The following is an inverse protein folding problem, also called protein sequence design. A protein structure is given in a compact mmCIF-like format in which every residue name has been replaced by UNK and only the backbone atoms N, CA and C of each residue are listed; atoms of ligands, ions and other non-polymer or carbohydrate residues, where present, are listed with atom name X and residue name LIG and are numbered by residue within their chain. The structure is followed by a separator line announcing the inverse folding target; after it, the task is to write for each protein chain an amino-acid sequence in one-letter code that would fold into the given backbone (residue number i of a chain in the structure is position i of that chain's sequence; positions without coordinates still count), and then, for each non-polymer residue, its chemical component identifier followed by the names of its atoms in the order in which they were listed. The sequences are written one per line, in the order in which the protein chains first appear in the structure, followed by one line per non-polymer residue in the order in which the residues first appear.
data_IF_664935327957
#
_entry.id   IF_664935327957
#
_cell.length_a   1.000
_cell.length_b   1.000
_cell.length_c   1.000
_cell.angle_alpha   90.00
_cell.angle_beta   90.00
_cell.angle_gamma   90.00
#
_symmetry.space_group_name_H-M   'P 1'
#
loop_
_entity.id
_entity.type
_entity.pdbx_description
1 polymer ?
#
# COMPACT_ATOMS: atom_id res chain seq x y z
N UNK A 1 -24.38 8.73 -0.06
CA UNK A 1 -23.28 7.75 -0.06
C UNK A 1 -21.95 8.85 -0.69
N UNK A 2 -21.27 8.91 -0.60
CA UNK A 2 -19.90 9.32 -1.29
C UNK A 2 -19.34 8.04 -2.20
N UNK A 3 -19.00 8.00 -3.39
CA UNK A 3 -18.50 7.09 -4.39
C UNK A 3 -17.26 7.59 -5.05
N UNK A 4 -16.20 7.27 -5.73
CA UNK A 4 -15.80 7.11 -6.79
C UNK A 4 -15.38 5.92 -7.77
N UNK A 5 -15.19 6.66 -8.77
CA UNK A 5 -14.99 5.51 -10.06
C UNK A 5 -13.53 5.77 -10.55
N UNK A 6 -13.59 4.18 -10.66
CA UNK A 6 -12.05 3.66 -11.62
C UNK A 6 -12.04 4.20 -12.94
N UNK A 7 -11.19 5.49 -13.19
CA UNK A 7 -10.85 5.74 -14.67
C UNK A 7 -9.41 5.07 -15.44
N UNK A 8 -9.49 4.67 -14.15
CA UNK A 8 -7.89 4.43 -15.15
C UNK A 8 -6.79 3.34 -13.64
N UNK A 9 -6.16 2.41 -14.39
CA UNK A 9 -5.01 1.92 -13.63
C UNK A 9 -4.02 1.40 -14.38
N UNK A 10 -3.01 1.47 -13.66
CA UNK A 10 -2.03 0.54 -14.47
C UNK A 10 -1.36 -0.84 -13.97
N UNK A 11 -0.42 -1.51 -14.26
CA UNK A 11 -0.27 -3.06 -14.15
C UNK A 11 0.20 -3.56 -12.73
N UNK A 12 0.83 -2.19 -12.05
CA UNK A 12 1.69 -2.28 -10.79
C UNK A 12 0.60 -2.09 -9.90
N UNK A 13 -0.82 -1.32 -10.15
CA UNK A 13 -1.78 -1.43 -8.86
C UNK A 13 -2.72 -2.57 -8.96
N UNK A 14 -2.36 -3.21 -10.18
CA UNK A 14 -3.55 -4.87 -10.21
C UNK A 14 -2.11 -5.67 -9.43
N UNK A 15 -0.99 -5.64 -9.86
CA UNK A 15 0.30 -6.33 -8.81
C UNK A 15 -0.01 -5.99 -7.56
N UNK A 16 -0.33 -4.98 -6.85
CA UNK A 16 -0.50 -4.61 -5.34
C UNK A 16 -1.70 -4.88 -4.79
N UNK A 17 -2.67 -4.68 -5.71
CA UNK A 17 -4.17 -4.49 -4.92
C UNK A 17 -4.87 -6.08 -5.36
N UNK A 18 -4.01 -6.71 -6.55
CA UNK A 18 -4.89 -7.87 -6.78
C UNK A 18 -6.13 -7.56 -8.16
N UNK A 19 -6.50 -6.08 -8.26
CA UNK A 19 -7.55 -5.77 -8.60
C UNK A 19 -7.75 -5.30 -10.40
N UNK A 20 -7.88 -6.27 -11.10
CA UNK A 20 -7.65 -6.36 -12.77
C UNK A 20 -8.37 -4.83 -12.96
N UNK A 21 -8.01 -4.17 -13.69
CA UNK A 21 -8.26 -3.32 -14.48
C UNK A 21 -9.30 -3.16 -15.43
N UNK A 22 -10.02 -4.27 -15.87
CA UNK A 22 -11.25 -4.90 -16.95
C UNK A 22 -12.55 -5.16 -15.24
N UNK A 23 -11.78 -5.38 -14.69
CA UNK A 23 -12.70 -5.77 -13.26
C UNK A 23 -13.02 -4.34 -12.86
N UNK A 24 -12.00 -3.60 -12.56
CA UNK A 24 -12.48 -1.74 -12.14
C UNK A 24 -13.00 -0.81 -13.02
N UNK A 25 -12.73 -0.81 -14.15
CA UNK A 25 -12.97 0.63 -15.14
C UNK A 25 -14.30 0.87 -15.04
N UNK A 26 -14.66 2.18 -15.08
CA UNK A 26 -16.34 2.59 -14.83
C UNK A 26 -16.79 1.54 -13.77
N UNK A 27 -16.41 1.52 -12.50
CA UNK A 27 -17.47 1.10 -11.89
C UNK A 27 -16.68 1.72 -10.50
N UNK A 28 -18.10 1.94 -9.61
CA UNK A 28 -17.89 2.19 -8.32
C UNK A 28 -17.10 1.45 -7.37
N UNK A 29 -15.95 2.11 -6.34
CA UNK A 29 -15.60 1.09 -5.58
C UNK A 29 -16.44 0.77 -4.37
N UNK A 30 -17.50 1.19 -3.82
CA UNK A 30 -18.18 0.71 -2.83
C UNK A 30 -19.08 0.08 -3.50
N UNK A 31 -19.74 0.45 -4.39
CA UNK A 31 -20.90 -0.54 -5.09
C UNK A 31 -20.67 -1.64 -5.70
N UNK A 32 -19.48 -1.36 -6.27
CA UNK A 32 -19.13 -2.45 -7.43
C UNK A 32 -18.02 -3.28 -7.58
N UNK A 33 -16.96 -3.01 -6.80
CA UNK A 33 -15.33 -3.77 -6.57
C UNK A 33 -15.84 -3.98 -5.19
N UNK A 34 -15.76 -3.46 -4.22
CA UNK A 34 -15.26 -3.85 -2.38
C UNK A 34 -16.07 -5.31 -2.55
N UNK A 35 -15.74 -5.64 -1.11
CA UNK A 35 -15.94 -7.00 -0.98
C UNK A 35 -16.90 -6.29 0.66
N UNK A 36 -16.23 -5.51 1.26
CA UNK A 36 -16.53 -5.03 2.49
C UNK A 36 -16.70 -3.66 2.50
N UNK A 37 -17.84 -3.01 2.62
CA UNK A 37 -18.01 -1.55 2.45
C UNK A 37 -17.64 -0.93 3.37
N UNK A 38 -17.83 -1.17 4.59
CA UNK A 38 -17.22 -0.39 5.86
C UNK A 38 -15.75 -0.26 5.58
N UNK A 39 -15.29 -1.35 5.81
CA UNK A 39 -13.37 -0.96 5.20
C UNK A 39 -13.16 0.21 3.78
N UNK A 40 -14.31 -0.31 3.01
CA UNK A 40 -14.21 0.61 1.76
C UNK A 40 -14.64 1.77 1.77
N UNK A 41 -15.65 2.18 2.94
CA UNK A 41 -15.74 3.62 3.38
C UNK A 41 -14.83 4.75 3.71
N UNK A 42 -14.08 4.26 4.77
CA UNK A 42 -12.64 4.53 4.82
C UNK A 42 -11.41 5.39 4.20
N UNK A 43 -11.73 4.42 2.80
CA UNK A 43 -10.86 5.15 1.46
C UNK A 43 -11.28 5.79 0.83
N UNK A 44 -12.84 6.28 0.87
CA UNK A 44 -13.82 7.20 0.01
C UNK A 44 -13.91 8.57 0.96
N UNK A 45 -14.05 8.00 2.28
CA UNK A 45 -13.86 9.66 2.93
C UNK A 45 -12.18 10.32 2.84
N UNK A 46 -11.13 9.32 3.30
CA UNK A 46 -10.16 9.81 3.07
C UNK A 46 -9.70 10.72 1.55
N UNK A 47 -9.86 10.19 0.63
CA UNK A 47 -9.88 10.37 -0.94
C UNK A 47 -10.73 11.76 -1.13
N UNK A 48 -12.22 11.78 -0.70
CA UNK A 48 -12.94 12.72 -0.43
C UNK A 48 -12.15 14.19 -0.01
N UNK A 49 -11.07 14.08 1.10
CA UNK A 49 -10.41 15.20 1.77
C UNK A 49 -9.17 15.97 0.49
N UNK A 50 -8.88 14.98 -0.32
CA UNK A 50 -7.85 15.06 -1.19
C UNK A 50 -8.94 16.10 -2.20
N UNK A 51 -10.13 15.76 -3.09
CA UNK A 51 -10.19 16.60 -2.83
C UNK A 51 -11.08 18.27 -3.04
N UNK A 52 -10.86 18.14 -1.58
CA UNK A 52 -11.31 19.65 -0.66
C UNK A 52 -10.28 20.45 -0.56
N UNK A 53 -8.98 19.88 -0.44
CA UNK A 53 -7.78 20.36 0.00
C UNK A 53 -6.91 20.22 -1.48
N UNK A 54 -5.89 21.46 -1.51
CA UNK A 54 -5.19 21.69 -2.29
C UNK A 54 -3.51 20.69 -2.12
N UNK A 55 -3.34 20.39 -0.83
CA UNK A 55 -2.62 19.72 -0.43
C UNK A 55 -2.65 17.94 -0.33
N UNK A 56 -1.58 17.68 -1.50
CA UNK A 56 -1.36 16.34 -1.14
C UNK A 56 -1.83 15.11 0.02
N UNK A 57 -2.05 14.31 0.44
CA UNK A 57 -2.51 13.38 1.33
C UNK A 57 -1.14 12.23 1.33
N UNK A 58 -0.70 12.34 2.45
CA UNK A 58 0.55 10.53 2.13
C UNK A 58 0.32 10.25 3.28
N UNK A 59 0.02 8.97 3.49
CA UNK A 59 0.19 7.90 4.43
C UNK A 59 1.07 6.28 4.20
N UNK A 60 0.89 5.78 5.53
CA UNK A 60 1.70 4.68 5.39
C UNK A 60 0.68 3.74 6.07
N UNK A 61 0.34 2.40 5.58
CA UNK A 61 -0.66 1.80 5.75
C UNK A 61 -0.03 0.51 5.48
N UNK A 62 -0.11 -0.77 6.77
CA UNK A 62 0.58 -1.99 6.55
C UNK A 62 -0.36 -2.93 6.52
N UNK A 63 -0.88 -3.52 4.87
CA UNK A 63 -1.94 -4.65 4.84
C UNK A 63 -0.91 -5.99 5.66
N UNK A 64 -1.68 -6.64 6.51
CA UNK A 64 -1.36 -7.35 7.29
C UNK A 64 -1.88 -8.73 6.18
N UNK A 65 -2.70 -8.92 5.76
CA UNK A 65 -3.12 -10.03 4.53
C UNK A 65 -1.81 -9.93 3.40
N UNK A 66 -1.08 -9.09 3.41
CA UNK A 66 0.29 -9.17 2.34
C UNK A 66 1.60 -9.17 3.06
N UNK A 67 1.68 -8.78 4.53
CA UNK A 67 2.50 -8.65 5.66
C UNK A 67 3.53 -7.18 4.55
N UNK A 68 2.70 -6.64 3.92
CA UNK A 68 3.39 -5.27 3.47
C UNK A 68 3.34 -3.96 3.56
N UNK A 69 4.48 -2.88 3.44
CA UNK A 69 4.54 -1.41 4.19
C UNK A 69 3.94 -0.78 2.72
N UNK A 70 2.57 -0.37 2.57
CA UNK A 70 2.49 0.45 1.73
C UNK A 70 2.40 2.25 1.78
N UNK A 71 3.53 2.68 1.24
CA UNK A 71 3.33 4.05 1.54
C UNK A 71 2.03 4.84 0.02
N UNK A 72 0.71 5.42 0.91
CA UNK A 72 -0.29 5.86 -0.13
C UNK A 72 0.16 7.68 -0.32
N UNK A 73 -0.05 7.84 -1.54
CA UNK A 73 0.02 9.40 -1.86
C UNK A 73 -1.15 9.67 -2.95
N UNK A 74 -1.78 9.74 -2.39
CA UNK A 74 -2.77 10.77 -3.41
C UNK A 74 -3.29 12.73 -3.17
N UNK A 75 -3.22 12.81 -4.49
CA UNK A 75 -3.36 14.50 -5.10
C UNK A 75 -4.38 14.64 -5.76
N UNK A 76 -5.38 16.29 -5.53
CA UNK A 76 -6.29 16.37 -6.86
C UNK A 76 -5.32 16.23 -7.90
N UNK A 77 -5.92 15.81 -9.11
CA UNK A 77 -5.56 15.88 -10.67
C UNK A 77 -5.63 16.27 -11.19
N UNK A 78 -7.19 16.85 -11.42
CA UNK A 78 -8.27 17.95 -12.06
C UNK A 78 -9.27 18.00 -10.94
N UNK A 79 -10.68 18.90 -11.30
CA UNK A 79 -11.68 19.24 -11.11
C UNK A 79 -12.52 18.22 -11.08
N UNK A 80 -12.73 17.75 -9.68
CA UNK A 80 -13.39 16.52 -9.20
C UNK A 80 -12.93 15.08 -9.21
N UNK A 81 -11.28 15.24 -9.82
CA UNK A 81 -10.50 13.99 -10.55
C UNK A 81 -9.18 14.09 -8.88
N UNK A 82 -9.01 12.91 -8.99
CA UNK A 82 -7.59 12.59 -7.98
C UNK A 82 -7.07 11.38 -8.84
N UNK A 83 -5.43 11.62 -8.06
CA UNK A 83 -4.98 10.26 -8.56
C UNK A 83 -4.06 9.87 -7.44
N UNK A 84 -3.85 7.94 -6.97
CA UNK A 84 -3.32 7.60 -5.90
C UNK A 84 -2.14 6.68 -6.56
N UNK A 85 -1.25 7.00 -5.59
CA UNK A 85 0.31 6.46 -6.05
C UNK A 85 0.36 5.48 -4.54
N UNK A 86 0.12 3.97 -4.94
CA UNK A 86 1.09 3.31 -4.57
C UNK A 86 2.31 3.08 -4.12
N UNK A 87 2.92 2.76 -3.03
CA UNK A 87 4.04 2.03 -3.33
C UNK A 87 4.41 1.28 -2.08
N UNK A 88 4.75 0.21 -2.47
CA UNK A 88 5.76 -1.06 -2.27
C UNK A 88 6.85 -0.57 -1.24
N UNK A 89 6.76 -0.16 0.20
CA UNK A 89 8.05 -0.02 0.82
C UNK A 89 8.67 -1.29 1.72
N UNK A 90 7.93 -2.30 1.72
CA UNK A 90 8.62 -3.38 2.30
C UNK A 90 9.59 -4.41 2.46
N UNK A 91 10.40 -4.03 0.86
CA UNK A 91 11.95 -3.75 1.22
C UNK A 91 12.96 -2.98 1.81
N UNK A 92 12.53 -2.07 1.75
CA UNK A 92 13.37 -0.55 2.18
C UNK A 92 12.83 -0.94 3.88
N UNK A 93 11.72 -1.02 4.33
CA UNK A 93 11.38 -1.26 5.64
C UNK A 93 12.76 -2.38 6.51
N UNK A 94 12.27 -3.71 5.83
CA UNK A 94 13.34 -5.26 5.91
C UNK A 94 14.43 -4.57 5.99
N UNK A 95 15.11 -3.76 5.01
CA UNK A 95 16.83 -3.39 5.28
C UNK A 95 16.90 -2.53 6.19
N UNK A 96 16.14 -1.53 6.69
CA UNK A 96 16.26 -0.83 7.73
C UNK A 96 15.83 -1.36 8.99
N UNK A 97 15.33 -2.62 9.24
CA UNK A 97 15.26 -3.24 10.30
C UNK A 97 16.13 -4.51 10.46
N UNK A 98 17.04 -4.60 9.55
CA UNK A 98 18.48 -5.41 9.10
C UNK A 98 19.70 -5.11 9.52
N UNK A 99 19.86 -3.54 9.15
CA UNK A 99 20.78 -3.02 9.71
C UNK A 99 20.79 -2.48 11.04
N UNK A 100 19.38 -2.08 11.72
CA UNK A 100 19.34 -1.90 12.84
C UNK A 100 19.68 -2.61 13.76
N UNK A 101 19.35 -4.33 13.09
CA UNK A 101 19.66 -5.18 14.33
C UNK A 101 21.25 -5.49 14.38
N UNK A 102 21.60 -5.08 13.26
CA UNK A 102 23.16 -5.41 13.17
C UNK A 102 24.15 -4.49 14.02
N UNK A 103 23.28 -3.01 13.77
CA UNK A 103 24.10 -2.31 14.82
C UNK A 103 23.81 -2.27 16.22
N UNK A 104 22.78 -2.89 16.87
CA UNK A 104 22.59 -2.90 17.75
C UNK A 104 23.35 -4.47 18.44
N UNK A 105 23.83 -5.23 17.54
CA UNK A 105 24.22 -6.48 18.01
C UNK A 105 25.90 -6.14 17.45
N UNK A 106 26.19 -5.49 17.31
CA UNK A 106 27.66 -5.21 16.80
C UNK A 106 28.65 -5.47 17.92
N UNK A 107 29.23 -6.55 18.11
CA UNK A 107 30.42 -7.59 18.87
C UNK A 107 29.70 -8.39 20.20
N UNK A 108 28.61 -8.68 19.93
CA UNK A 108 27.85 -9.50 20.55
C UNK A 108 27.17 -10.79 19.49
N UNK A 109 26.93 -11.49 20.07
CA UNK A 109 26.59 -13.29 19.77
C UNK A 109 25.62 -12.93 18.71
N UNK A 110 25.45 -13.28 17.50
CA UNK A 110 24.44 -12.61 16.50
C UNK A 110 23.69 -14.01 16.13
N UNK A 111 22.07 -13.69 16.27
CA UNK A 111 21.86 -14.85 15.90
C UNK A 111 21.20 -15.75 14.67
N UNK A 112 21.87 -16.53 13.84
CA UNK A 112 21.62 -16.84 12.71
C UNK A 112 20.39 -17.49 11.94
N UNK A 113 19.42 -17.59 12.91
CA UNK A 113 17.46 -18.00 12.56
C UNK A 113 17.63 -16.42 12.11
N UNK A 114 17.50 -15.65 13.03
CA UNK A 114 17.29 -14.66 12.33
C UNK A 114 17.41 -13.67 10.72
N UNK A 115 18.94 -14.29 11.12
CA UNK A 115 19.61 -13.75 9.33
C UNK A 115 18.68 -14.42 8.49
N UNK A 116 18.74 -15.73 8.79
CA UNK A 116 17.74 -16.76 7.50
C UNK A 116 16.09 -15.91 7.52
N UNK A 117 15.76 -15.75 8.59
CA UNK A 117 14.31 -15.14 8.39
C UNK A 117 14.59 -13.97 7.25
N UNK A 118 15.39 -12.41 7.72
CA UNK A 118 15.87 -11.89 7.06
C UNK A 118 16.14 -12.23 5.30
N UNK A 119 16.67 -12.32 5.36
CA UNK A 119 17.41 -13.40 3.72
C UNK A 119 15.80 -13.72 3.17
N UNK A 120 14.73 -14.65 3.61
CA UNK A 120 13.61 -15.42 3.42
C UNK A 120 13.09 -13.60 3.10
N UNK A 121 12.72 -12.88 3.96
CA UNK A 121 11.63 -12.17 3.89
C UNK A 121 12.00 -10.98 2.36
N UNK A 122 13.53 -10.63 2.47
CA UNK A 122 13.95 -9.57 0.99
C UNK A 122 13.55 -10.72 -0.32
N UNK A 123 14.05 -11.67 -0.12
CA UNK A 123 13.94 -12.89 -1.18
C UNK A 123 12.71 -12.90 -1.96
N UNK A 124 11.60 -13.26 -0.95
CA UNK A 124 10.38 -14.01 -1.40
C UNK A 124 10.14 -15.39 -1.09
N UNK A 125 11.66 -15.79 -0.48
CA UNK A 125 11.77 -17.40 -0.11
C UNK A 125 10.78 -18.04 0.63
N UNK A 126 9.92 -19.41 0.11
CA UNK A 126 8.96 -19.70 1.52
C UNK A 126 10.27 -20.93 1.61
N UNK A 127 10.47 -20.99 2.78
CA UNK A 127 11.45 -22.33 3.20
C UNK A 127 10.38 -23.69 3.17
#
# INVERSE_FOLDING_TARGET
MTDYVFLDVNESFEDLTGLKREGVLNKRFIADVSVDKNSASKWVDLYAKVLESDNPLEIEEHSAEYDKYYSIKAYRSDRGHFTTLFNDRTAEMTMQDIAHYFIRNMGSTIDFNRLVDFACKISGARI
#
